data_IF_180107277570
#
_entry.id   IF_180107277570
#
_cell.length_a   1.000
_cell.length_b   1.000
_cell.length_c   1.000
_cell.angle_alpha   90.00
_cell.angle_beta   90.00
_cell.angle_gamma   90.00
#
_symmetry.space_group_name_H-M   'P 1'
#
loop_
_entity.id
_entity.type
_entity.pdbx_description
1 polymer ?
#
# COMPACT_ATOMS: atom_id res chain seq x y z
N UNK A 1 -12.75 -6.06 -0.10
CA UNK A 1 -11.52 -6.63 0.03
C UNK A 1 -10.52 -6.41 -0.86
N UNK A 2 -10.64 -6.69 -2.08
CA UNK A 2 -9.55 -6.21 -2.27
C UNK A 2 -9.43 -4.93 -3.38
N UNK A 3 -10.54 -4.21 -2.82
CA UNK A 3 -10.19 -2.92 -2.98
C UNK A 3 -9.81 -2.25 -2.32
N UNK A 4 -10.13 -2.22 -1.01
CA UNK A 4 -9.55 -1.70 0.00
C UNK A 4 -7.89 -2.03 0.64
N UNK A 5 -7.31 -3.66 -0.12
CA UNK A 5 -6.12 -3.91 0.05
C UNK A 5 -5.74 -3.16 -1.35
N UNK A 6 -6.06 -2.91 -2.38
CA UNK A 6 -5.51 -1.70 -3.44
C UNK A 6 -5.26 -0.62 -3.27
N UNK A 7 -6.23 -0.03 -2.19
CA UNK A 7 -5.90 1.41 -1.96
C UNK A 7 -4.86 1.81 -1.04
N UNK A 8 -4.85 0.59 0.44
CA UNK A 8 -3.69 0.74 1.11
C UNK A 8 -2.20 0.73 0.39
N UNK A 9 -2.41 -0.44 -0.71
CA UNK A 9 -1.54 -0.85 -1.60
C UNK A 9 -0.75 0.28 -2.47
N UNK A 10 -1.65 1.20 -2.93
CA UNK A 10 -1.50 2.46 -3.24
C UNK A 10 -0.47 3.39 -3.09
N UNK A 11 -1.23 3.69 -1.74
CA UNK A 11 -0.41 4.62 -0.61
C UNK A 11 1.21 4.07 -0.16
N UNK A 12 1.02 3.22 -0.09
CA UNK A 12 2.36 2.24 0.01
C UNK A 12 3.64 2.30 -0.94
N UNK A 13 3.11 2.24 -2.37
CA UNK A 13 4.32 1.91 -3.11
C UNK A 13 4.50 3.64 -4.11
N UNK A 14 3.41 4.12 -3.57
CA UNK A 14 2.95 5.36 -4.76
C UNK A 14 2.84 6.55 -3.77
N UNK A 15 1.81 6.40 -2.66
CA UNK A 15 1.05 7.36 -2.55
C UNK A 15 1.87 8.71 -1.67
N UNK A 16 1.64 9.63 -2.17
CA UNK A 16 2.47 11.04 -1.32
C UNK A 16 2.03 12.46 -2.21
N UNK A 17 1.81 13.26 -1.24
CA UNK A 17 1.51 14.44 -1.52
C UNK A 17 2.73 15.48 -1.53
N UNK A 18 3.40 16.10 -2.28
CA UNK A 18 4.71 16.82 -1.56
C UNK A 18 3.83 18.17 -1.68
N UNK A 19 4.74 19.36 -0.64
CA UNK A 19 4.39 20.66 -0.36
C UNK A 19 5.31 21.04 -0.76
N UNK A 20 5.02 22.29 -1.93
CA UNK A 20 6.22 23.29 -2.18
C UNK A 20 5.11 24.44 -2.00
N UNK A 21 6.13 25.86 -1.46
CA UNK A 21 5.85 27.02 -1.50
C UNK A 21 3.95 27.27 -1.09
N UNK A 22 3.77 26.55 -0.31
CA UNK A 22 2.22 26.63 0.70
C UNK A 22 0.75 25.34 -0.53
N UNK A 23 1.78 24.76 -1.41
CA UNK A 23 0.78 24.01 -2.24
C UNK A 23 1.28 23.23 -2.53
N UNK A 24 0.46 21.96 -3.03
CA UNK A 24 0.73 20.73 -3.02
C UNK A 24 1.01 21.13 -4.66
N UNK A 25 1.99 19.73 -4.86
CA UNK A 25 2.92 19.58 -6.57
C UNK A 25 1.76 18.51 -7.25
N UNK A 26 1.36 17.27 -6.85
CA UNK A 26 0.85 16.43 -7.67
C UNK A 26 -0.55 17.09 -7.95
N UNK A 27 -1.54 17.66 -8.34
CA UNK A 27 -2.46 17.53 -8.95
C UNK A 27 -3.49 16.83 -9.49
N UNK A 28 -2.84 15.56 -10.41
CA UNK A 28 -3.88 15.02 -10.88
C UNK A 28 -3.03 13.45 -11.01
N UNK A 29 -3.34 12.58 -11.58
CA UNK A 29 -3.24 11.04 -11.53
C UNK A 29 -1.95 10.63 -12.86
N UNK A 30 -1.40 11.89 -13.39
CA UNK A 30 -0.10 11.88 -13.89
C UNK A 30 0.91 12.06 -12.82
N UNK A 31 0.46 12.84 -11.87
CA UNK A 31 1.67 13.16 -11.38
C UNK A 31 1.22 12.48 -9.84
N UNK A 32 0.25 12.17 -9.62
CA UNK A 32 -0.41 11.15 -8.62
C UNK A 32 -0.35 9.64 -8.89
N UNK A 33 0.41 8.98 -8.87
CA UNK A 33 0.43 7.84 -9.24
C UNK A 33 -0.35 6.82 -8.50
N UNK A 34 -1.17 6.11 -8.65
CA UNK A 34 -2.14 4.96 -8.04
C UNK A 34 -1.52 3.95 -8.89
N UNK A 35 -1.64 1.90 -7.92
CA UNK A 35 -1.32 1.21 -8.77
C UNK A 35 -2.56 0.55 -9.66
N UNK A 36 -2.19 0.51 -10.51
CA UNK A 36 -2.72 -0.06 -12.17
C UNK A 36 -2.92 -1.49 -11.71
N UNK A 37 -3.99 -1.61 -13.16
CA UNK A 37 -4.34 -3.17 -13.23
C UNK A 37 -3.04 -4.28 -13.66
N UNK A 38 -2.12 -3.58 -14.31
CA UNK A 38 -0.60 -3.78 -14.46
C UNK A 38 0.28 -4.24 -13.43
N UNK A 39 -0.02 -3.70 -12.58
CA UNK A 39 0.61 -3.71 -11.27
C UNK A 39 0.13 -4.16 -9.94
N UNK A 40 -1.18 -4.72 -10.37
CA UNK A 40 -1.79 -5.10 -9.19
C UNK A 40 -1.52 -7.02 -8.98
N UNK A 41 -1.44 -7.37 -8.27
CA UNK A 41 -0.69 -8.71 -7.63
C UNK A 41 -2.12 -9.02 -7.63
N UNK A 42 -2.53 -10.80 -7.90
CA UNK A 42 -3.45 -11.52 -7.79
C UNK A 42 -3.08 -11.41 -6.03
N UNK A 43 -4.81 -11.09 -5.50
CA UNK A 43 -5.81 -11.02 -4.61
C UNK A 43 -6.88 -12.10 -4.08
N UNK A 44 -6.52 -13.10 -3.52
CA UNK A 44 -7.30 -14.24 -2.70
C UNK A 44 -8.37 -13.27 -1.78
N UNK A 45 -9.55 -13.50 -1.83
CA UNK A 45 -10.36 -13.12 -0.61
C UNK A 45 -10.86 -13.95 0.47
N UNK A 46 -10.19 -14.85 1.29
CA UNK A 46 -10.97 -15.40 1.94
C UNK A 46 -11.82 -14.64 2.98
N UNK A 47 -13.09 -15.41 3.08
CA UNK A 47 -14.27 -15.19 4.33
C UNK A 47 -13.96 -15.90 5.30
N UNK A 48 -14.02 -15.36 6.36
CA UNK A 48 -13.76 -16.74 7.72
C UNK A 48 -15.23 -16.12 8.51
N UNK A 49 -15.67 -16.62 8.84
CA UNK A 49 -16.98 -16.67 10.76
C UNK A 49 -16.49 -15.87 11.42
N UNK A 50 -17.31 -15.09 11.88
CA UNK A 50 -16.86 -14.67 13.43
C UNK A 50 -16.57 -14.62 14.51
N UNK A 51 -17.93 -15.83 14.23
CA UNK A 51 -18.34 -16.86 16.03
C UNK A 51 -18.98 -16.04 16.44
N UNK A 52 -19.49 -14.55 16.54
CA UNK A 52 -20.23 -13.53 17.33
C UNK A 52 -20.65 -12.49 16.26
N UNK A 53 -20.72 -11.15 16.86
CA UNK A 53 -20.70 -9.66 15.78
C UNK A 53 -19.70 -9.79 15.04
N UNK A 54 -20.64 -9.63 13.96
CA UNK A 54 -20.02 -9.09 12.80
C UNK A 54 -19.25 -7.67 12.66
N UNK A 55 -18.20 -7.33 12.66
CA UNK A 55 -17.42 -5.89 12.23
C UNK A 55 -17.76 -5.44 11.12
N UNK A 56 -17.22 -4.33 10.62
CA UNK A 56 -16.65 -3.82 9.21
C UNK A 56 -16.00 -4.45 8.48
N UNK A 57 -16.38 -4.83 7.56
CA UNK A 57 -15.62 -5.05 6.39
C UNK A 57 -14.38 -4.68 5.55
N UNK A 58 -15.11 -2.74 5.45
CA UNK A 58 -14.65 -2.29 4.42
C UNK A 58 -12.74 -1.63 4.51
N UNK A 59 -12.83 -1.30 6.02
CA UNK A 59 -11.24 -0.69 6.05
C UNK A 59 -9.99 -0.91 6.70
N UNK A 60 -10.50 -2.77 7.18
CA UNK A 60 -9.23 -3.00 8.08
C UNK A 60 -8.31 -4.04 6.88
N UNK A 61 -8.85 -4.11 5.73
CA UNK A 61 -7.96 -4.67 4.61
C UNK A 61 -6.90 -3.60 4.01
N UNK A 62 -7.37 -1.86 4.38
CA UNK A 62 -6.43 -0.97 3.56
C UNK A 62 -5.13 -0.54 4.94
N UNK A 63 -5.46 -1.40 6.30
CA UNK A 63 -4.67 -1.04 7.45
C UNK A 63 -2.95 -1.88 7.17
N UNK A 64 -3.65 -3.47 6.49
CA UNK A 64 -2.73 -4.93 6.75
C UNK A 64 -2.24 -4.56 5.49
N UNK A 65 -2.10 -4.03 4.05
CA UNK A 65 -1.75 -3.90 3.25
C UNK A 65 0.01 -3.82 2.73
N UNK A 66 0.32 -2.18 3.45
CA UNK A 66 1.53 -2.04 3.83
C UNK A 66 2.67 -3.15 4.73
N UNK A 67 2.33 -2.92 5.79
CA UNK A 67 2.91 -4.01 6.62
C UNK A 67 3.32 -5.11 6.50
N UNK A 68 1.87 -6.24 5.31
CA UNK A 68 2.71 -7.23 5.07
C UNK A 68 3.61 -7.34 4.11
N UNK A 69 3.30 -6.02 2.90
CA UNK A 69 4.67 -5.91 1.77
C UNK A 69 5.90 -5.67 2.57
N UNK A 70 5.97 -4.40 3.27
CA UNK A 70 7.02 -4.56 4.39
C UNK A 70 8.34 -5.72 4.74
N UNK A 71 7.07 -6.45 5.72
CA UNK A 71 7.40 -7.63 5.96
C UNK A 71 8.05 -8.45 4.77
N UNK A 72 8.03 -8.63 3.81
CA UNK A 72 8.10 -9.27 2.03
C UNK A 72 9.42 -9.06 2.37
N UNK A 73 9.61 -7.75 1.95
CA UNK A 73 10.73 -6.74 1.50
C UNK A 73 11.65 -7.45 2.58
N UNK A 74 11.56 -7.25 3.99
CA UNK A 74 12.68 -7.79 4.96
C UNK A 74 12.92 -9.20 5.06
N UNK A 75 12.37 -9.88 4.37
CA UNK A 75 12.27 -11.10 4.02
C UNK A 75 13.22 -11.77 3.12
N UNK A 76 12.62 -11.15 2.06
CA UNK A 76 13.33 -11.13 0.66
C UNK A 76 15.05 -10.72 0.81
N UNK A 77 14.88 -9.63 1.15
CA UNK A 77 16.17 -8.24 0.91
C UNK A 77 16.66 -8.20 2.18
N UNK A 78 16.35 -8.44 3.34
CA UNK A 78 17.08 -8.38 4.85
C UNK A 78 16.92 -6.90 5.25
N UNK A 79 16.30 -5.54 4.21
CA UNK A 79 16.38 -4.76 4.68
C UNK A 79 15.18 -4.20 5.43
N UNK A 80 14.80 -3.22 6.38
CA UNK A 80 13.88 -2.82 7.27
C UNK A 80 13.41 -1.63 6.73
N UNK A 81 12.73 -1.75 5.86
CA UNK A 81 12.00 -0.08 5.52
C UNK A 81 11.11 0.61 6.53
N UNK A 82 11.13 1.73 6.75
CA UNK A 82 10.45 2.45 7.86
C UNK A 82 9.69 3.97 7.65
N UNK A 83 10.21 3.84 5.74
CA UNK A 83 9.42 5.14 5.59
C UNK A 83 8.62 4.97 4.44
N UNK A 84 7.70 5.48 4.14
CA UNK A 84 7.20 5.31 2.67
C UNK A 84 6.68 6.55 2.12
N UNK A 85 6.28 6.88 0.84
CA UNK A 85 6.20 5.60 -0.26
C UNK A 85 7.25 5.01 -0.53
N UNK A 86 7.13 3.71 -1.19
CA UNK A 86 8.79 2.99 -0.92
C UNK A 86 9.43 3.19 -2.83
N UNK A 87 8.54 4.19 -3.67
CA UNK A 87 9.07 4.08 -4.64
C UNK A 87 10.57 5.16 -4.59
N UNK A 88 10.53 5.77 -2.94
CA UNK A 88 11.46 6.41 -2.52
C UNK A 88 12.53 6.07 -2.06
N UNK A 89 12.54 4.27 -2.68
CA UNK A 89 13.53 3.58 -1.46
C UNK A 89 14.34 2.53 -2.27
N UNK A 90 15.70 2.60 -2.27
CA UNK A 90 16.84 1.09 -2.40
C UNK A 90 16.69 0.04 -2.17
N UNK A 91 15.78 -0.39 -2.76
CA UNK A 91 15.79 -2.36 -2.23
C UNK A 91 17.17 -3.17 -2.73
N UNK A 92 17.38 -2.81 -3.56
CA UNK A 92 18.99 -3.41 -4.27
C UNK A 92 19.82 -3.59 -3.26
N UNK A 93 20.21 -5.22 -3.03
CA UNK A 93 20.96 -5.79 -2.46
C UNK A 93 22.78 -4.76 -2.14
N UNK A 94 23.56 -4.65 -1.21
CA UNK A 94 24.25 -4.01 -0.92
C UNK A 94 25.61 -5.06 -1.72
#
# INVERSE_FOLDING_TARGET
>A
VEGSFVYGLSAALFGECTVKDGRMVEENFDTYPVVRMEDMPAVETIIVPSGGFWGGVGEPTIAVAAPAVLNAIFAATGKRVRNLPLKNTDLRKA
#
